data_IF_295701124481
#
_entry.id   IF_295701124481
#
_cell.length_a   1.000
_cell.length_b   1.000
_cell.length_c   1.000
_cell.angle_alpha   90.00
_cell.angle_beta   90.00
_cell.angle_gamma   90.00
#
_symmetry.space_group_name_H-M   'P 1'
#
loop_
_entity.id
_entity.type
_entity.pdbx_description
1 polymer ?
#
# COMPACT_ATOMS: atom_id res chain seq x y z
N UNK A 1 -1.24 14.41 -60.50
CA UNK A 1 -1.19 14.63 -58.84
C UNK A 1 -1.01 13.25 -57.83
N UNK A 2 0.35 13.09 -57.47
CA UNK A 2 0.18 12.18 -56.28
C UNK A 2 -0.68 12.26 -55.16
N UNK A 3 -1.34 10.92 -54.73
CA UNK A 3 -2.27 10.44 -53.81
C UNK A 3 -0.99 10.10 -52.51
N UNK A 4 -1.00 11.18 -51.37
CA UNK A 4 0.10 10.91 -50.17
C UNK A 4 -1.02 10.18 -49.85
N UNK A 5 -0.21 9.04 -49.01
CA UNK A 5 -0.97 8.06 -48.20
C UNK A 5 -0.60 8.25 -47.25
N UNK A 6 -1.62 8.41 -45.93
CA UNK A 6 -1.62 8.96 -44.79
C UNK A 6 -1.65 7.24 -43.98
N UNK A 7 0.03 7.22 -43.33
CA UNK A 7 0.78 6.72 -42.63
C UNK A 7 0.34 6.59 -40.84
N UNK A 8 -0.66 5.69 -41.03
CA UNK A 8 -1.25 5.50 -39.87
C UNK A 8 -0.37 4.87 -38.83
N UNK A 9 0.04 6.03 -37.94
CA UNK A 9 0.88 5.90 -37.18
C UNK A 9 0.17 4.59 -35.79
N UNK A 10 0.90 3.13 -36.35
CA UNK A 10 0.26 1.65 -35.30
C UNK A 10 0.95 1.68 -34.34
N UNK A 11 0.37 2.84 -33.03
CA UNK A 11 1.06 2.69 -31.81
C UNK A 11 1.39 1.02 -31.65
N UNK A 12 2.56 1.12 -31.58
CA UNK A 12 2.96 -0.67 -31.17
C UNK A 12 2.89 -1.55 -29.87
N UNK A 13 1.65 -2.03 -29.71
CA UNK A 13 1.26 -2.84 -28.94
C UNK A 13 2.70 -3.64 -27.62
N UNK A 14 2.91 -3.16 -27.09
CA UNK A 14 3.56 -3.06 -26.27
C UNK A 14 3.27 -4.94 -25.61
N UNK A 15 4.58 -5.73 -25.90
CA UNK A 15 4.59 -6.72 -25.77
C UNK A 15 4.45 -6.95 -24.20
N UNK A 16 3.82 -7.77 -23.39
CA UNK A 16 3.54 -7.67 -21.97
C UNK A 16 4.99 -8.28 -21.60
N UNK A 17 5.48 -7.76 -20.63
CA UNK A 17 6.72 -7.92 -20.24
C UNK A 17 6.97 -9.08 -18.89
N UNK A 18 6.26 -9.51 -18.26
CA UNK A 18 6.01 -10.68 -17.68
C UNK A 18 4.48 -11.54 -18.25
N UNK A 19 4.43 -12.77 -18.38
CA UNK A 19 3.63 -13.05 -18.75
C UNK A 19 2.01 -12.53 -17.82
N UNK A 20 1.23 -11.86 -17.86
CA UNK A 20 -0.21 -11.88 -17.31
C UNK A 20 -1.03 -12.74 -17.94
N UNK A 21 -0.87 -13.97 -17.97
CA UNK A 21 -1.90 -14.96 -18.08
C UNK A 21 -2.79 -14.75 -16.71
N UNK A 22 -3.99 -14.07 -17.23
CA UNK A 22 -5.09 -13.66 -16.71
C UNK A 22 -5.55 -14.88 -14.84
N UNK A 23 -4.84 -16.01 -15.43
CA UNK A 23 -4.52 -16.77 -14.02
C UNK A 23 -3.01 -17.20 -13.46
N UNK A 24 -2.21 -16.68 -13.83
CA UNK A 24 -0.95 -16.60 -13.38
C UNK A 24 -0.55 -15.68 -12.10
N UNK A 25 -0.98 -15.82 -10.94
CA UNK A 25 -0.49 -14.91 -10.02
C UNK A 25 1.16 -15.30 -9.46
N UNK A 26 1.44 -13.87 -9.56
CA UNK A 26 3.10 -13.63 -9.59
C UNK A 26 3.41 -13.43 -8.20
N UNK A 27 3.55 -14.80 -7.73
CA UNK A 27 4.20 -15.58 -6.11
C UNK A 27 4.93 -14.73 -5.65
N UNK A 28 5.98 -13.98 -6.66
CA UNK A 28 7.03 -12.93 -5.72
C UNK A 28 6.64 -11.83 -5.50
N UNK A 29 5.46 -11.44 -5.84
CA UNK A 29 4.92 -9.85 -5.64
C UNK A 29 3.78 -9.99 -4.32
N UNK A 30 3.07 -11.44 -4.31
CA UNK A 30 2.57 -11.95 -3.01
C UNK A 30 3.90 -11.97 -1.65
N UNK A 31 5.06 -12.45 -2.05
CA UNK A 31 5.67 -12.23 -0.84
C UNK A 31 6.44 -11.07 -0.73
N UNK A 32 6.72 -10.59 -1.48
CA UNK A 32 6.69 -8.83 -1.21
C UNK A 32 5.39 -8.08 -0.10
N UNK A 33 4.70 -8.42 -0.50
CA UNK A 33 3.69 -7.84 -0.05
C UNK A 33 3.55 -8.33 1.63
N UNK A 34 3.79 -9.57 1.68
CA UNK A 34 3.82 -10.23 2.99
C UNK A 34 4.70 -9.53 3.80
N UNK A 35 6.07 -9.21 2.99
CA UNK A 35 7.31 -8.58 4.18
C UNK A 35 6.77 -6.94 4.31
N UNK A 36 5.88 -6.22 2.92
CA UNK A 36 5.15 -4.98 3.84
C UNK A 36 4.02 -5.11 4.55
N UNK A 37 3.06 -5.99 4.78
CA UNK A 37 2.33 -6.21 5.80
C UNK A 37 3.33 -6.48 7.51
N UNK A 38 3.60 -7.84 7.60
CA UNK A 38 5.18 -8.18 9.10
C UNK A 38 5.48 -6.63 8.56
N UNK A 39 5.85 -5.77 8.00
CA UNK A 39 6.21 -4.63 8.57
C UNK A 39 5.59 -3.48 9.52
N UNK A 40 4.46 -3.68 8.93
CA UNK A 40 3.22 -2.68 9.69
C UNK A 40 3.07 -3.05 10.72
N UNK A 41 2.43 -4.94 11.04
CA UNK A 41 2.59 -5.47 11.70
C UNK A 41 3.43 -5.75 12.82
N UNK A 42 4.71 -5.47 12.95
CA UNK A 42 5.41 -5.45 13.67
C UNK A 42 5.94 -4.20 14.65
N UNK A 43 5.49 -2.75 13.77
CA UNK A 43 5.35 -1.57 14.18
C UNK A 43 4.08 -1.68 15.49
N UNK A 44 3.38 -2.02 15.18
CA UNK A 44 1.98 -1.27 15.74
C UNK A 44 1.77 -2.34 16.74
N UNK A 45 2.31 -3.85 17.20
CA UNK A 45 2.22 -4.94 17.89
C UNK A 45 3.31 -4.28 18.91
N UNK A 46 4.79 -3.96 18.34
CA UNK A 46 5.84 -4.56 19.16
C UNK A 46 6.47 -2.79 18.90
N UNK A 47 6.23 -1.99 18.32
CA UNK A 47 6.91 -0.91 17.88
C UNK A 47 8.02 -0.09 19.61
N UNK A 48 6.32 0.15 20.40
CA UNK A 48 6.65 0.86 21.86
C UNK A 48 7.79 0.35 22.53
N UNK A 49 8.14 -0.97 22.36
CA UNK A 49 8.43 -1.54 23.79
C UNK A 49 10.04 -1.84 22.72
N UNK A 50 10.26 -2.34 21.14
CA UNK A 50 11.59 -2.67 20.84
C UNK A 50 11.87 -1.91 19.62
N UNK A 51 12.41 -0.77 19.49
CA UNK A 51 12.75 0.52 18.60
C UNK A 51 13.84 -0.20 17.55
N UNK A 52 13.79 -1.55 17.06
CA UNK A 52 14.31 -1.96 15.35
C UNK A 52 12.75 -1.92 14.60
N UNK A 53 11.65 -2.26 16.06
CA UNK A 53 10.34 -2.37 14.74
C UNK A 53 9.61 -1.07 14.64
N UNK A 54 10.62 0.45 14.89
CA UNK A 54 10.04 0.93 14.76
C UNK A 54 10.00 1.91 13.09
N UNK A 55 11.06 1.18 12.65
CA UNK A 55 11.11 0.93 11.06
C UNK A 55 9.58 0.23 10.45
N UNK A 56 9.11 -0.27 11.12
CA UNK A 56 8.16 -0.73 9.84
C UNK A 56 6.63 -0.07 9.27
N UNK A 57 6.73 1.07 9.95
CA UNK A 57 5.33 1.99 9.19
C UNK A 57 6.13 2.21 7.64
N UNK A 58 7.00 2.33 7.38
CA UNK A 58 7.65 1.68 6.22
C UNK A 58 6.74 0.99 5.28
N UNK A 59 6.13 -0.04 5.44
CA UNK A 59 5.49 -1.40 5.46
C UNK A 59 4.87 -0.48 4.08
N UNK A 60 4.20 0.87 4.57
CA UNK A 60 2.79 1.39 4.12
C UNK A 60 3.67 1.97 2.78
N UNK A 61 4.62 2.95 2.77
CA UNK A 61 5.34 2.96 1.66
C UNK A 61 5.57 1.94 0.13
N UNK A 62 6.13 0.84 0.61
CA UNK A 62 6.20 -0.33 0.56
C UNK A 62 4.67 -0.83 -0.65
N UNK A 63 3.70 -0.30 0.35
CA UNK A 63 2.65 -0.98 -0.28
C UNK A 63 2.14 -0.25 -1.92
N UNK A 64 2.40 1.04 -1.29
CA UNK A 64 1.79 2.30 -2.50
C UNK A 64 2.88 2.09 -3.51
N UNK A 65 4.24 1.87 -3.08
CA UNK A 65 5.22 1.39 -4.92
C UNK A 65 4.79 -0.20 -5.40
N UNK A 66 4.38 -1.45 -4.55
CA UNK A 66 3.63 -2.40 -5.04
C UNK A 66 2.31 -1.94 -5.97
N UNK A 67 1.46 -0.98 -5.02
CA UNK A 67 -0.05 -0.60 -5.85
C UNK A 67 0.19 0.41 -7.11
N UNK A 68 0.99 1.26 -7.49
CA UNK A 68 2.29 1.41 -8.24
C UNK A 68 2.39 0.84 -9.65
N UNK A 69 3.36 -0.23 -9.23
CA UNK A 69 3.40 -1.58 -10.15
C UNK A 69 2.47 -2.16 -10.69
N UNK A 70 1.73 -3.18 -9.79
CA UNK A 70 0.76 -3.77 -10.13
C UNK A 70 -0.22 -3.11 -10.96
N UNK A 71 -0.87 -1.83 -10.43
CA UNK A 71 -1.81 -1.19 -11.37
C UNK A 71 -1.59 -0.35 -12.47
N UNK A 72 -0.62 -0.15 -12.69
CA UNK A 72 -0.01 0.54 -13.70
C UNK A 72 0.30 -0.63 -15.08
N UNK A 73 0.77 -1.56 -14.28
CA UNK A 73 1.06 -3.00 -15.19
C UNK A 73 -0.14 -3.45 -15.83
N UNK A 74 -1.22 -3.87 -14.72
CA UNK A 74 -2.04 -4.40 -14.80
C UNK A 74 -3.01 -3.77 -16.08
N UNK A 75 -3.21 -2.37 -16.10
CA UNK A 75 -3.70 -1.04 -16.91
C UNK A 75 -2.84 -1.41 -18.09
N UNK A 76 -1.57 -0.85 -18.39
CA UNK A 76 -1.02 -1.26 -19.33
C UNK A 76 -1.22 -2.54 -20.50
N UNK A 77 -1.27 -3.54 -19.90
CA UNK A 77 -1.74 -4.98 -20.20
C UNK A 77 -3.21 -5.03 -20.75
N UNK A 78 -3.57 -4.80 -20.27
CA UNK A 78 -5.06 -4.76 -20.48
C UNK A 78 -5.59 -3.40 -21.59
N UNK A 79 -4.39 -2.80 -21.73
CA UNK A 79 -5.43 -1.51 -22.18
C UNK A 79 -6.18 -1.72 -23.99
N UNK A 80 -5.65 -2.70 -24.47
CA UNK A 80 -6.49 -3.16 -26.07
C UNK A 80 -7.41 -3.63 -25.69
N UNK A 81 -7.98 -3.88 -24.23
CA UNK A 81 -9.29 -4.84 -24.16
C UNK A 81 -10.60 -4.04 -24.46
N UNK A 82 -11.58 -4.16 -24.93
CA UNK A 82 -12.94 -3.41 -24.93
C UNK A 82 -13.77 -3.44 -23.49
N UNK A 83 -13.53 -4.17 -23.35
CA UNK A 83 -13.57 -4.01 -21.60
C UNK A 83 -13.02 -3.39 -20.08
N UNK A 84 -11.85 -2.82 -20.67
CA UNK A 84 -10.93 -2.42 -19.68
C UNK A 84 -11.32 -1.51 -18.76
N UNK A 85 -11.99 -0.40 -18.34
CA UNK A 85 -12.54 0.11 -17.62
C UNK A 85 -13.15 -0.92 -16.67
N UNK A 86 -14.20 -1.57 -17.37
CA UNK A 86 -15.54 -2.19 -16.22
C UNK A 86 -14.55 -3.11 -15.91
N UNK A 87 -13.62 -4.08 -16.32
CA UNK A 87 -12.64 -5.52 -15.90
C UNK A 87 -12.03 -5.15 -14.51
N UNK A 88 -11.51 -3.66 -15.08
CA UNK A 88 -10.54 -3.12 -13.67
C UNK A 88 -11.31 -2.50 -12.89
N UNK A 89 -12.17 -1.78 -12.76
CA UNK A 89 -13.14 -1.14 -11.53
C UNK A 89 -14.12 -2.53 -10.47
N UNK A 90 -14.28 -3.59 -11.61
CA UNK A 90 -14.92 -4.38 -11.29
C UNK A 90 -13.89 -6.06 -10.33
N UNK A 91 -13.08 -5.94 -10.25
CA UNK A 91 -11.74 -6.68 -10.07
C UNK A 91 -11.48 -5.87 -8.56
N UNK A 92 -11.42 -4.59 -8.55
CA UNK A 92 -11.04 -3.75 -7.23
C UNK A 92 -11.92 -3.61 -6.35
N UNK A 93 -13.45 -3.37 -7.12
CA UNK A 93 -14.27 -2.96 -5.93
C UNK A 93 -14.53 -4.43 -5.19
N UNK A 94 -14.70 -5.81 -5.77
CA UNK A 94 -14.95 -6.80 -5.40
C UNK A 94 -13.70 -7.31 -4.19
N UNK A 95 -12.82 -6.57 -4.69
CA UNK A 95 -11.66 -7.13 -3.37
C UNK A 95 -11.67 -6.13 -2.21
N UNK A 96 -11.59 -4.99 -2.37
CA UNK A 96 -11.36 -3.64 -1.21
C UNK A 96 -12.97 -3.61 -0.66
N UNK A 97 -14.03 -3.05 -1.40
CA UNK A 97 -15.11 -2.73 -0.96
C UNK A 97 -15.56 -3.07 0.38
N UNK A 98 -16.04 -4.36 0.50
CA UNK A 98 -16.75 -5.19 1.01
C UNK A 98 -16.27 -5.34 2.29
N UNK A 99 -14.99 -5.60 2.53
CA UNK A 99 -14.30 -5.93 3.78
C UNK A 99 -14.38 -4.61 4.39
N UNK A 100 -13.59 -3.42 3.81
CA UNK A 100 -13.74 -1.55 4.42
C UNK A 100 -14.82 -1.63 4.80
N UNK A 101 -16.04 -1.41 4.15
CA UNK A 101 -17.07 -1.11 4.87
C UNK A 101 -17.72 -1.64 5.33
N UNK A 102 -17.64 -3.09 5.66
CA UNK A 102 -17.85 -3.98 6.95
C UNK A 102 -17.32 -3.67 8.40
N UNK A 103 -15.76 -3.36 7.89
CA UNK A 103 -14.62 -2.82 9.03
C UNK A 103 -15.30 -1.81 9.58
N UNK A 104 -15.74 -0.56 8.50
CA UNK A 104 -15.99 0.32 9.30
C UNK A 104 -17.09 0.63 9.72
N UNK A 105 -18.38 -0.45 9.17
CA UNK A 105 -19.36 -0.32 9.65
C UNK A 105 -19.48 -0.91 11.51
N UNK A 106 -18.43 -2.42 11.49
CA UNK A 106 -18.54 -3.07 12.39
C UNK A 106 -18.09 -1.87 13.64
N UNK A 107 -17.03 -1.21 13.18
CA UNK A 107 -16.17 -0.19 14.38
C UNK A 107 -17.63 1.55 14.74
N UNK A 108 -17.94 1.61 13.80
CA UNK A 108 -19.11 2.62 13.77
C UNK A 108 -20.47 2.47 14.39
N UNK A 109 -20.85 0.83 14.43
CA UNK A 109 -22.02 0.88 14.82
C UNK A 109 -22.13 -0.44 15.49
N UNK A 110 -21.43 -1.66 15.38
CA UNK A 110 -21.61 -2.96 16.05
C UNK A 110 -21.04 -2.36 17.31
N UNK A 111 -19.87 -2.22 17.48
CA UNK A 111 -18.50 -2.28 18.71
C UNK A 111 -19.54 -1.42 19.34
N UNK A 112 -20.23 0.10 19.83
CA UNK A 112 -20.57 0.82 20.07
C UNK A 112 -21.79 0.20 21.28
N UNK A 113 -22.62 -0.94 21.05
CA UNK A 113 -23.19 -1.20 21.43
C UNK A 113 -22.90 -2.46 22.49
N UNK A 114 -21.96 -3.09 22.34
CA UNK A 114 -21.23 -3.57 23.31
C UNK A 114 -20.37 -2.79 24.18
N UNK A 115 -19.82 -2.05 23.80
CA UNK A 115 -19.16 -0.64 24.73
C UNK A 115 -18.92 0.77 24.27
N UNK A 116 -19.90 1.28 24.91
CA UNK A 116 -19.52 3.05 25.07
C UNK A 116 -18.64 3.74 24.97
N UNK A 117 -17.47 2.99 26.21
CA UNK A 117 -16.05 3.46 25.81
C UNK A 117 -15.12 3.04 25.11
N UNK A 118 -15.06 1.77 24.02
CA UNK A 118 -14.01 1.36 23.15
C UNK A 118 -13.70 2.60 22.58
N UNK A 119 -14.65 3.14 21.79
CA UNK A 119 -14.45 4.61 20.71
C UNK A 119 -14.38 5.53 21.91
N UNK A 120 -13.44 6.05 21.80
CA UNK A 120 -13.58 7.59 22.86
C UNK A 120 -13.95 8.83 21.59
N UNK A 121 -13.62 8.73 20.64
CA UNK A 121 -13.78 9.69 19.47
C UNK A 121 -14.74 9.67 18.81
N UNK A 122 -15.93 8.29 19.01
CA UNK A 122 -16.88 8.15 18.48
C UNK A 122 -17.75 8.96 18.29
N UNK A 123 -18.13 10.05 18.72
CA UNK A 123 -18.86 11.52 18.54
C UNK A 123 -18.03 11.88 16.73
N UNK A 124 -16.41 12.10 16.78
CA UNK A 124 -16.43 12.48 16.61
C UNK A 124 -16.33 11.77 14.26
N UNK A 125 -16.12 10.58 14.84
CA UNK A 125 -16.18 9.46 13.85
C UNK A 125 -17.66 9.65 13.02
N UNK A 126 -18.87 9.74 14.09
CA UNK A 126 -20.48 9.49 13.11
C UNK A 126 -20.63 10.84 12.70
N UNK A 127 -19.87 12.37 13.20
CA UNK A 127 -20.17 13.63 12.71
C UNK A 127 -19.27 13.49 11.01
N UNK A 128 -18.35 13.11 11.15
CA UNK A 128 -17.48 12.93 9.77
C UNK A 128 -17.62 11.87 8.85
N UNK A 129 -18.77 10.85 9.37
CA UNK A 129 -18.49 9.20 8.58
C UNK A 129 -18.58 9.10 7.04
N UNK A 130 -19.30 9.85 6.16
CA UNK A 130 -19.09 10.42 5.19
C UNK A 130 -17.95 10.60 4.33
N UNK A 131 -17.08 11.06 5.18
CA UNK A 131 -15.54 10.74 4.56
C UNK A 131 -14.96 9.43 4.30
N UNK A 132 -15.46 8.73 5.67
CA UNK A 132 -14.87 7.40 5.20
C UNK A 132 -15.79 6.40 4.46
N UNK A 133 -16.97 6.86 4.18
CA UNK A 133 -18.04 6.04 3.50
C UNK A 133 -17.19 6.28 2.05
N UNK A 134 -16.61 7.73 1.99
CA UNK A 134 -16.12 8.15 0.56
C UNK A 134 -14.75 7.64 0.43
N UNK A 135 -14.07 7.20 0.91
CA UNK A 135 -12.39 7.16 1.06
C UNK A 135 -11.76 8.16 1.07
N UNK A 136 -12.01 9.33 1.12
CA UNK A 136 -11.92 10.79 1.48
C UNK A 136 -11.22 11.18 3.12
N UNK A 137 -11.06 10.08 4.20
CA UNK A 137 -10.85 10.37 5.26
C UNK A 137 -9.45 11.08 5.52
N UNK A 138 -8.36 10.95 4.62
CA UNK A 138 -7.29 11.60 4.86
C UNK A 138 -7.28 12.79 4.25
N UNK A 139 -7.87 13.26 3.33
CA UNK A 139 -8.26 14.70 3.75
C UNK A 139 -8.54 15.49 4.86
N UNK A 140 -9.73 14.98 5.36
CA UNK A 140 -10.61 15.17 6.43
C UNK A 140 -9.21 15.25 7.98
N UNK A 141 -8.54 14.50 7.74
CA UNK A 141 -6.80 14.18 8.48
C UNK A 141 -6.23 15.15 8.11
N UNK A 142 -5.98 15.61 6.83
CA UNK A 142 -5.72 16.91 6.23
C UNK A 142 -5.79 18.17 6.43
N UNK A 143 -7.31 18.57 6.64
CA UNK A 143 -7.64 19.77 6.87
C UNK A 143 -7.94 20.25 8.72
N UNK A 144 -8.36 18.64 9.58
CA UNK A 144 -8.47 18.76 10.61
C UNK A 144 -7.43 18.67 11.56
N UNK A 145 -6.65 17.67 11.29
CA UNK A 145 -5.71 16.77 11.91
C UNK A 145 -6.17 15.56 12.34
N UNK A 146 -5.75 14.80 12.66
CA UNK A 146 -5.89 13.28 12.99
C UNK A 146 -7.21 14.03 14.46
N UNK A 147 -8.00 12.77 14.54
CA UNK A 147 -9.02 12.49 16.02
C UNK A 147 -8.07 11.97 17.19
N UNK A 148 -7.78 11.94 18.52
CA UNK A 148 -7.07 11.74 19.50
C UNK A 148 -7.21 10.14 19.76
N UNK A 149 -8.32 9.75 19.36
CA UNK A 149 -7.95 8.12 19.44
C UNK A 149 -7.30 7.23 18.24
N UNK A 150 -6.67 6.41 18.17
CA UNK A 150 -6.21 5.69 17.15
C UNK A 150 -6.80 5.14 16.26
N UNK A 151 -8.26 4.70 16.16
CA UNK A 151 -8.55 3.32 16.22
C UNK A 151 -9.02 3.51 14.59
N UNK A 152 -9.43 4.47 13.95
CA UNK A 152 -9.44 4.38 12.15
C UNK A 152 -8.65 5.11 11.43
N UNK A 153 -7.49 5.95 12.24
CA UNK A 153 -6.82 6.47 11.72
C UNK A 153 -5.82 6.12 10.58
N UNK A 154 -5.37 4.59 10.60
CA UNK A 154 -4.46 3.72 9.54
C UNK A 154 -5.01 4.06 8.34
N UNK A 155 -6.47 4.00 8.38
CA UNK A 155 -7.05 3.71 6.85
C UNK A 155 -6.71 5.16 6.14
N UNK A 156 -6.06 5.70 6.56
CA UNK A 156 -5.74 7.49 5.76
C UNK A 156 -4.98 6.77 4.35
N UNK A 157 -4.16 5.47 4.36
CA UNK A 157 -3.26 5.11 3.28
C UNK A 157 -4.26 4.49 2.39
N UNK A 158 -5.23 3.90 2.71
CA UNK A 158 -6.22 3.17 1.59
C UNK A 158 -6.84 4.55 0.63
N UNK A 159 -7.16 5.85 1.26
CA UNK A 159 -8.01 6.65 0.90
C UNK A 159 -6.78 6.98 -0.66
N UNK A 160 -5.58 7.35 -0.17
CA UNK A 160 -4.39 7.25 -1.10
C UNK A 160 -4.42 6.16 -2.49
N UNK A 161 -4.32 5.28 -2.32
CA UNK A 161 -4.69 4.41 -2.88
C UNK A 161 -5.85 4.46 -4.05
N UNK A 162 -7.05 3.97 -3.56
CA UNK A 162 -8.47 4.16 -3.72
C UNK A 162 -8.46 5.02 -4.90
N UNK A 163 -7.64 6.62 -4.54
CA UNK A 163 -7.97 7.70 -5.87
C UNK A 163 -7.07 7.64 -6.27
N UNK A 164 -5.77 6.90 -6.58
CA UNK A 164 -4.89 6.35 -7.60
C UNK A 164 -5.75 5.36 -8.26
N UNK A 165 -6.09 4.39 -7.68
CA UNK A 165 -6.73 3.27 -8.74
C UNK A 165 -8.25 4.10 -9.67
N UNK A 166 -8.86 5.16 -8.77
CA UNK A 166 -9.80 5.78 -9.54
C UNK A 166 -9.40 7.06 -10.54
N UNK A 167 -8.03 7.36 -10.58
CA UNK A 167 -7.36 8.30 -11.71
C UNK A 167 -6.85 7.42 -12.40
N UNK A 168 -6.18 6.31 -11.86
CA UNK A 168 -4.89 6.40 -12.95
C UNK A 168 -5.28 5.28 -14.35
N UNK A 169 -6.57 4.78 -14.05
CA UNK A 169 -6.89 3.94 -15.47
C UNK A 169 -6.84 5.07 -16.55
N UNK A 170 -7.67 6.12 -16.39
CA UNK A 170 -7.88 7.72 -17.17
C UNK A 170 -6.60 7.90 -17.87
N UNK A 171 -5.92 8.06 -17.07
CA UNK A 171 -4.27 7.99 -17.43
C UNK A 171 -3.77 7.18 -18.19
N UNK A 172 -3.36 6.23 -17.92
CA UNK A 172 -3.11 4.79 -19.23
C UNK A 172 -3.65 4.82 -20.08
N UNK A 173 -5.08 4.91 -20.15
CA UNK A 173 -5.63 5.09 -21.28
C UNK A 173 -5.48 5.83 -22.54
N UNK A 174 -5.46 7.02 -21.78
CA UNK A 174 -5.22 8.71 -22.78
C UNK A 174 -3.72 8.52 -23.38
N UNK A 175 -2.96 8.67 -22.15
CA UNK A 175 -1.60 8.64 -22.51
C UNK A 175 -0.17 7.23 -23.24
N UNK A 176 0.60 7.74 -23.97
CA UNK A 176 1.10 7.01 -24.31
C UNK A 176 2.38 6.60 -23.35
N UNK A 177 3.12 5.30 -23.77
CA UNK A 177 4.34 5.11 -22.41
C UNK A 177 4.90 6.34 -21.60
N UNK A 178 5.86 6.60 -22.90
CA UNK A 178 6.87 7.86 -22.74
C UNK A 178 6.07 9.20 -21.69
N UNK A 179 4.69 9.75 -22.44
CA UNK A 179 3.55 10.10 -21.12
C UNK A 179 3.79 9.90 -19.85
N UNK A 180 3.39 8.31 -19.72
CA UNK A 180 3.21 8.15 -18.57
C UNK A 180 4.44 8.20 -17.34
N UNK A 181 5.51 7.75 -18.57
CA UNK A 181 6.78 8.04 -17.56
C UNK A 181 6.93 9.58 -17.39
N UNK A 182 6.59 10.75 -18.02
CA UNK A 182 6.71 12.03 -17.67
C UNK A 182 6.01 12.19 -16.56
N UNK A 183 4.62 11.68 -17.10
CA UNK A 183 3.88 12.26 -15.82
C UNK A 183 3.97 11.82 -14.20
N UNK A 184 4.58 10.91 -14.06
CA UNK A 184 4.99 9.43 -13.01
C UNK A 184 6.26 10.49 -12.40
N UNK A 185 7.37 11.25 -13.55
CA UNK A 185 8.16 11.69 -13.04
C UNK A 185 7.72 13.30 -12.29
N UNK A 186 7.26 13.91 -13.10
CA UNK A 186 6.70 15.00 -12.46
C UNK A 186 6.13 14.76 -11.55
N UNK A 187 4.71 13.87 -11.14
CA UNK A 187 4.30 13.28 -9.68
C UNK A 187 5.68 12.96 -8.74
N UNK A 188 6.48 12.79 -8.94
CA UNK A 188 7.72 12.43 -8.06
C UNK A 188 8.29 14.04 -7.61
N UNK A 189 8.48 14.68 -8.38
CA UNK A 189 9.07 15.81 -8.30
C UNK A 189 7.62 16.98 -7.40
N UNK A 190 6.36 16.54 -7.85
CA UNK A 190 5.02 17.78 -7.34
C UNK A 190 5.63 17.14 -5.77
N UNK A 191 5.80 15.76 -6.00
CA UNK A 191 5.20 15.36 -3.94
C UNK A 191 6.29 16.02 -3.34
N UNK A 192 7.70 16.26 -3.72
CA UNK A 192 8.72 16.77 -3.23
C UNK A 192 8.65 18.47 -2.91
N UNK A 193 8.38 18.64 -4.27
CA UNK A 193 8.03 20.55 -4.01
C UNK A 193 6.92 20.79 -3.14
N UNK A 194 5.86 19.62 -2.97
CA UNK A 194 4.94 20.46 -1.97
C UNK A 194 5.49 20.24 -0.62
N UNK A 195 6.01 19.19 -0.24
CA UNK A 195 6.94 19.29 1.31
C UNK A 195 7.64 20.03 1.57
N UNK A 196 8.65 20.78 0.21
CA UNK A 196 9.06 21.43 0.37
C UNK A 196 8.63 23.12 1.30
N UNK A 197 7.22 23.07 0.36
CA UNK A 197 6.04 24.22 1.14
C UNK A 197 6.46 24.76 2.25
N UNK A 198 6.30 25.98 3.23
CA UNK A 198 5.68 26.04 4.22
C UNK A 198 4.58 26.57 4.29
N UNK A 199 4.14 25.38 4.14
CA UNK A 199 2.01 25.61 4.53
C UNK A 199 1.83 25.26 6.08
N UNK A 200 1.32 26.18 6.59
CA UNK A 200 0.43 26.44 7.72
C UNK A 200 -0.39 25.67 8.30
N UNK A 201 -0.15 24.67 8.34
CA UNK A 201 -0.93 23.16 8.19
C UNK A 201 -0.27 21.86 8.96
N UNK A 202 -0.50 21.42 10.20
CA UNK A 202 0.29 20.51 11.08
C UNK A 202 0.69 19.83 10.08
N UNK A 203 2.33 19.09 10.53
CA UNK A 203 3.30 17.71 9.80
C UNK A 203 2.21 16.54 9.99
N UNK A 204 1.28 16.70 9.85
CA UNK A 204 0.53 15.80 9.40
C UNK A 204 -0.42 15.86 8.10
N UNK A 205 -0.01 17.28 7.22
CA UNK A 205 -0.04 17.25 6.26
C UNK A 205 0.71 16.27 5.05
N UNK A 206 1.56 16.67 5.34
CA UNK A 206 2.47 15.70 4.66
C UNK A 206 2.28 14.01 4.51
N UNK A 207 2.47 13.54 6.07
CA UNK A 207 2.05 12.29 6.30
C UNK A 207 0.86 11.89 5.14
N UNK A 208 -0.32 12.39 5.34
CA UNK A 208 -1.78 11.90 5.06
C UNK A 208 -2.34 12.26 3.00
N UNK A 209 -1.55 13.47 3.10
CA UNK A 209 -1.92 14.35 1.77
C UNK A 209 -1.79 13.22 0.78
N UNK A 210 -2.80 12.81 -0.40
CA UNK A 210 -2.49 12.53 -1.67
C UNK A 210 -1.56 12.77 -2.32
N UNK A 211 -1.38 14.24 -2.64
CA UNK A 211 -0.04 15.32 -3.53
C UNK A 211 1.23 14.92 -2.62
N UNK A 212 1.37 14.90 -1.56
CA UNK A 212 2.47 14.84 -0.89
C UNK A 212 3.02 13.48 -0.31
N UNK A 213 2.33 12.08 -0.81
CA UNK A 213 2.47 10.83 -1.12
C UNK A 213 2.57 10.45 -2.26
N UNK A 214 2.03 10.55 -3.59
CA UNK A 214 1.67 10.02 -4.87
C UNK A 214 2.93 9.91 -5.01
N UNK A 215 4.19 10.10 -4.82
CA UNK A 215 5.50 9.81 -5.48
C UNK A 215 5.84 8.36 -5.08
N UNK A 216 5.68 7.29 -3.90
CA UNK A 216 5.58 5.92 -3.88
C UNK A 216 4.72 5.64 -4.70
N UNK A 217 3.07 5.84 -5.01
CA UNK A 217 2.70 5.31 -6.39
C UNK A 217 3.27 5.87 -7.47
N UNK A 218 4.16 6.93 -7.81
CA UNK A 218 4.27 7.07 -9.42
C UNK A 218 6.07 6.10 -9.49
N UNK A 219 7.00 5.81 -8.49
CA UNK A 219 8.06 5.59 -8.55
C UNK A 219 7.77 3.86 -8.95
N UNK A 220 6.70 3.11 -8.39
CA UNK A 220 5.90 1.59 -8.85
C UNK A 220 5.09 1.75 -10.42
N UNK A 221 4.85 2.91 -10.16
CA UNK A 221 4.41 2.72 -12.01
C UNK A 221 5.37 3.58 -13.09
N UNK A 222 6.46 3.96 -12.72
CA UNK A 222 7.74 3.92 -13.63
C UNK A 222 8.57 2.99 -13.80
N UNK A 223 8.68 1.81 -12.55
CA UNK A 223 9.23 0.29 -12.75
C UNK A 223 8.30 -0.47 -14.04
N UNK A 224 6.90 0.03 -13.72
CA UNK A 224 5.86 -1.17 -14.55
C UNK A 224 6.29 -0.70 -15.81
N UNK A 225 6.14 0.54 -16.13
CA UNK A 225 6.51 1.18 -17.63
C UNK A 225 8.00 0.78 -18.12
N UNK A 226 8.91 0.95 -17.75
CA UNK A 226 10.15 1.07 -17.93
C UNK A 226 10.44 -0.76 -17.65
N UNK A 227 9.92 -2.25 -17.04
CA UNK A 227 10.56 -3.38 -17.35
C UNK A 227 9.84 -3.44 -18.73
N UNK A 228 8.60 -2.87 -18.92
CA UNK A 228 8.21 -2.95 -20.38
C UNK A 228 8.97 -2.23 -21.61
N UNK A 229 9.24 -1.58 -21.62
CA UNK A 229 10.24 -0.69 -22.54
C UNK A 229 11.28 -1.14 -22.17
N UNK A 230 12.48 -1.41 -21.24
CA UNK A 230 13.65 -1.36 -21.19
C UNK A 230 13.98 -2.23 -20.33
N UNK A 231 13.60 -3.54 -20.38
CA UNK A 231 13.47 -4.46 -19.58
C UNK A 231 15.04 -4.98 -19.30
N UNK A 232 15.74 -5.08 -20.06
CA UNK A 232 17.15 -5.56 -19.90
C UNK A 232 18.18 -4.82 -20.04
N UNK A 233 18.21 -3.42 -19.89
CA UNK A 233 18.29 -2.50 -19.36
C UNK A 233 18.37 -2.34 -17.24
N UNK A 234 16.96 -2.43 -17.36
CA UNK A 234 16.86 -2.67 -15.70
C UNK A 234 17.23 -4.00 -15.32
N UNK A 235 17.10 -5.02 -16.07
CA UNK A 235 17.88 -6.24 -15.78
C UNK A 235 19.63 -6.19 -15.33
N UNK A 236 20.21 -5.81 -16.14
CA UNK A 236 21.71 -4.85 -16.41
C UNK A 236 22.06 -4.22 -15.03
N UNK A 237 21.34 -3.54 -15.09
CA UNK A 237 21.61 -2.61 -13.63
C UNK A 237 20.87 -2.44 -12.69
N UNK A 238 20.27 -3.79 -12.32
CA UNK A 238 19.10 -4.04 -10.71
C UNK A 238 20.49 -4.04 -9.66
N UNK A 239 21.34 -4.35 -9.72
CA UNK A 239 21.96 -4.36 -8.90
C UNK A 239 23.03 -3.04 -8.26
N UNK A 240 23.28 -1.86 -9.45
CA UNK A 240 23.39 -1.07 -9.34
C UNK A 240 22.46 0.17 -8.74
N UNK A 241 21.27 -0.35 -9.45
CA UNK A 241 19.67 0.34 -9.07
C UNK A 241 19.75 -0.01 -7.04
N UNK A 242 19.92 -0.62 -6.55
CA UNK A 242 19.21 -1.01 -5.56
C UNK A 242 20.66 -0.12 -4.51
N UNK A 243 22.01 -0.55 -5.29
CA UNK A 243 22.98 -0.25 -4.02
C UNK A 243 23.03 1.69 -4.29
N UNK A 244 22.78 2.03 -5.20
CA UNK A 244 22.39 3.64 -5.45
C UNK A 244 21.45 3.76 -4.75
N UNK A 245 20.32 3.19 -4.13
CA UNK A 245 18.94 3.52 -3.54
C UNK A 245 19.17 3.22 -2.45
N UNK A 246 19.90 2.47 -1.80
CA UNK A 246 20.41 1.97 -0.44
C UNK A 246 21.21 3.63 0.12
N UNK A 247 22.08 3.74 -0.70
CA UNK A 247 23.10 4.55 -0.28
C UNK A 247 22.35 5.68 -0.45
N UNK A 248 21.41 6.31 -1.12
CA UNK A 248 20.61 7.54 -0.95
C UNK A 248 19.63 7.26 0.07
N UNK A 249 18.82 6.08 0.18
CA UNK A 249 18.35 6.16 2.14
C UNK A 249 19.51 6.61 3.00
N UNK A 250 20.63 6.11 3.22
CA UNK A 250 21.60 5.98 4.14
C UNK A 250 21.80 7.49 4.36
N UNK A 251 22.17 7.83 3.19
CA UNK A 251 23.28 9.61 3.17
C UNK A 251 21.42 10.08 3.81
N UNK A 252 20.62 9.76 3.38
CA UNK A 252 19.61 10.80 3.59
C UNK A 252 19.16 10.79 5.43
N UNK A 253 18.98 9.65 6.24
CA UNK A 253 18.92 9.18 7.26
C UNK A 253 20.07 9.87 8.58
N UNK A 254 21.51 9.91 7.14
CA UNK A 254 22.58 10.56 8.36
C UNK A 254 22.04 12.17 8.21
N UNK A 255 22.06 12.78 7.09
CA UNK A 255 21.86 14.27 7.12
C UNK A 255 20.48 14.55 7.86
N UNK A 256 19.79 13.81 7.85
CA UNK A 256 18.61 14.26 8.76
C UNK A 256 18.62 13.95 10.60
N UNK A 257 19.46 13.27 10.88
CA UNK A 257 20.22 12.72 12.30
C UNK A 257 20.96 14.09 12.59
N UNK A 258 22.12 14.35 11.56
CA UNK A 258 22.92 15.86 11.40
C UNK A 258 22.34 17.27 11.97
N UNK A 259 21.17 17.02 10.93
CA UNK A 259 20.64 18.71 10.74
C UNK A 259 19.05 18.65 11.83
N UNK A 260 19.65 18.99 13.45
CA UNK A 260 18.70 19.36 14.07
C UNK A 260 17.18 19.49 13.44
N UNK A 261 17.76 20.53 12.30
CA UNK A 261 16.14 21.46 11.81
C UNK A 261 15.26 20.13 10.86
N UNK A 262 14.43 20.15 11.52
CA UNK A 262 13.25 20.04 11.13
C UNK A 262 13.19 19.27 9.76
N UNK A 263 12.69 18.19 9.22
CA UNK A 263 11.78 17.64 8.86
C UNK A 263 11.58 16.47 7.88
N UNK A 264 10.79 15.33 8.48
CA UNK A 264 10.54 13.98 7.38
C UNK A 264 10.38 13.97 5.84
N UNK A 265 10.94 15.13 5.21
CA UNK A 265 10.23 15.73 3.98
C UNK A 265 10.92 14.57 2.78
N UNK A 266 12.42 14.32 2.59
CA UNK A 266 13.07 13.82 1.38
C UNK A 266 12.84 12.13 1.49
N UNK A 267 12.64 12.06 2.88
CA UNK A 267 12.91 10.47 3.51
C UNK A 267 11.42 9.35 2.64
N UNK A 268 10.47 9.68 2.74
CA UNK A 268 9.76 9.27 1.93
C UNK A 268 9.86 9.04 0.60
N UNK A 269 10.58 9.87 -0.49
CA UNK A 269 10.60 9.32 -1.68
C UNK A 269 12.25 8.45 -1.45
N UNK A 270 12.97 8.81 -0.71
CA UNK A 270 14.34 7.59 -0.38
C UNK A 270 13.92 6.27 0.21
N UNK A 271 12.73 6.50 0.63
CA UNK A 271 12.28 4.96 0.91
C UNK A 271 11.18 4.38 -0.19
N UNK A 272 10.64 5.38 -1.03
CA UNK A 272 10.31 4.99 -2.52
C UNK A 272 11.10 4.38 -3.23
N UNK A 273 12.09 5.09 -3.87
CA UNK A 273 13.32 4.55 -4.89
C UNK A 273 13.41 3.60 -3.94
N UNK A 274 14.46 2.92 -2.33
CA UNK A 274 14.46 1.48 -2.24
C UNK A 274 13.90 0.85 -2.26
N UNK A 275 12.35 0.45 -2.18
CA UNK A 275 11.43 0.00 -2.34
C UNK A 275 10.95 -0.31 -4.03
N UNK A 276 11.80 0.26 -4.67
CA UNK A 276 11.20 0.19 -6.07
C UNK A 276 12.73 -0.29 -6.79
N UNK A 277 13.85 -0.03 -5.87
CA UNK A 277 15.50 -0.75 -6.43
C UNK A 277 14.93 -2.03 -5.71
N UNK A 278 14.61 -2.28 -4.64
CA UNK A 278 14.14 -4.08 -4.16
C UNK A 278 13.33 -4.77 -5.21
N UNK A 279 11.88 -3.90 -5.94
CA UNK A 279 11.18 -4.51 -6.70
C UNK A 279 12.52 -5.01 -8.29
N UNK A 280 13.01 -3.79 -8.92
CA UNK A 280 13.68 -4.40 -9.73
C UNK A 280 14.61 -4.97 -9.63
N UNK A 281 15.48 -5.25 -8.37
CA UNK A 281 16.26 -6.38 -8.23
C UNK A 281 15.75 -7.96 -7.81
N UNK A 282 14.14 -7.96 -7.39
CA UNK A 282 13.83 -9.20 -7.19
C UNK A 282 13.01 -9.44 -8.34
N UNK A 283 12.78 -8.89 -9.30
CA UNK A 283 12.58 -9.43 -10.82
C UNK A 283 13.55 -9.83 -11.48
N UNK A 284 15.36 -9.21 -11.27
CA UNK A 284 16.30 -9.66 -11.85
C UNK A 284 16.54 -10.66 -12.14
N UNK A 285 16.77 -11.65 -13.73
CA UNK A 285 17.51 -13.05 -13.24
C UNK A 285 18.73 -13.10 -12.11
N UNK A 286 19.30 -11.92 -11.92
CA UNK A 286 20.47 -11.88 -10.79
C UNK A 286 20.08 -11.56 -9.74
N UNK A 287 19.25 -11.93 -9.36
CA UNK A 287 18.50 -11.82 -7.68
C UNK A 287 19.15 -12.79 -6.74
N UNK A 288 19.81 -12.20 -5.69
CA UNK A 288 20.68 -13.11 -5.01
C UNK A 288 20.09 -13.87 -4.04
N UNK A 289 20.97 -14.48 -3.58
CA UNK A 289 20.28 -15.61 -3.16
C UNK A 289 19.20 -15.55 -1.99
N UNK A 290 19.93 -14.70 -0.87
CA UNK A 290 18.73 -14.61 0.41
C UNK A 290 17.17 -13.60 -0.43
N UNK A 291 17.66 -12.50 -1.52
CA UNK A 291 16.52 -12.23 -1.88
C UNK A 291 15.37 -13.79 -2.52
N UNK A 292 15.85 -14.39 -3.29
CA UNK A 292 15.33 -15.36 -3.84
C UNK A 292 14.99 -16.88 -2.25
N UNK A 293 15.00 -16.23 -1.15
CA UNK A 293 14.77 -17.38 -0.29
C UNK A 293 13.45 -16.58 0.12
N UNK A 294 13.31 -15.38 0.29
CA UNK A 294 12.31 -14.44 0.56
C UNK A 294 11.12 -14.67 -0.15
N UNK A 295 11.13 -14.37 -1.47
CA UNK A 295 10.46 -14.10 -2.36
C UNK A 295 9.98 -15.38 -3.00
N UNK A 296 10.24 -16.70 -2.76
CA UNK A 296 9.64 -17.89 -2.58
C UNK A 296 9.64 -18.60 -1.32
N UNK A 297 9.45 -17.42 -0.03
CA UNK A 297 8.69 -18.62 1.22
C UNK A 297 7.63 -18.21 1.32
N UNK A 298 6.96 -19.85 1.73
CA UNK A 298 5.35 -19.90 1.79
C UNK A 298 4.68 -19.09 2.74
N UNK A 299 5.54 -18.32 4.20
CA UNK A 299 5.20 -18.06 5.24
C UNK A 299 5.23 -16.44 4.84
N UNK A 300 5.98 -15.70 4.02
CA UNK A 300 5.80 -14.45 3.33
C UNK A 300 4.64 -14.43 1.71
N UNK A 301 4.55 -15.39 1.61
CA UNK A 301 2.89 -15.43 0.72
C UNK A 301 1.78 -15.59 1.15
N UNK A 302 1.80 -16.07 2.62
CA UNK A 302 0.97 -16.33 3.49
C UNK A 302 0.50 -15.11 3.43
N UNK A 303 1.22 -14.27 4.41
CA UNK A 303 1.09 -13.10 4.82
C UNK A 303 0.72 -11.94 3.41
N UNK A 304 1.25 -12.08 2.53
CA UNK A 304 0.77 -11.77 1.13
C UNK A 304 -0.72 -11.31 0.52
N UNK A 305 -1.28 -12.92 1.07
CA UNK A 305 -2.49 -13.06 0.79
C UNK A 305 -3.43 -12.59 1.56
N UNK A 306 -3.48 -12.52 2.35
CA UNK A 306 -4.00 -12.02 3.65
C UNK A 306 -4.06 -11.06 3.75
N UNK A 307 -2.99 -9.40 3.06
CA UNK A 307 -2.37 -8.55 3.77
C UNK A 307 -3.82 -7.58 3.78
N UNK A 308 -4.33 -7.59 2.72
CA UNK A 308 -5.29 -6.77 2.78
C UNK A 308 -6.51 -6.95 4.29
N UNK A 309 -6.75 -7.90 4.65
CA UNK A 309 -7.75 -7.89 5.99
C UNK A 309 -6.90 -8.07 7.06
N UNK A 310 -5.86 -8.53 7.42
CA UNK A 310 -4.68 -8.10 8.43
C UNK A 310 -4.59 -6.58 8.62
N UNK A 311 -3.97 -5.98 7.22
CA UNK A 311 -3.88 -4.40 7.34
C UNK A 311 -5.27 -3.15 7.98
N UNK A 312 -6.78 -4.30 7.71
CA UNK A 312 -8.02 -3.60 7.96
C UNK A 312 -8.14 -3.98 9.72
N UNK A 313 -7.78 -5.25 10.14
CA UNK A 313 -8.49 -5.62 11.52
C UNK A 313 -6.75 -5.58 12.48
N UNK A 314 -5.69 -5.14 12.23
CA UNK A 314 -4.27 -5.25 13.05
C UNK A 314 -4.70 -3.87 14.17
N UNK A 315 -5.62 -2.72 13.91
CA UNK A 315 -4.98 -1.59 14.65
C UNK A 315 -6.41 -1.86 15.31
N UNK A 316 -7.91 -2.17 15.30
CA UNK A 316 -8.92 -2.23 15.99
C UNK A 316 -8.47 -3.07 17.08
N UNK A 317 -7.86 -4.23 16.44
CA UNK A 317 -7.32 -5.70 17.62
C UNK A 317 -6.22 -5.26 18.32
N UNK A 318 -5.23 -4.39 18.16
CA UNK A 318 -4.24 -4.31 18.99
C UNK A 318 -4.93 -3.13 20.19
N UNK A 319 -5.93 -2.13 19.31
CA UNK A 319 -6.31 -0.90 20.64
C UNK A 319 -7.22 -1.26 21.71
N UNK A 320 -8.16 -2.36 21.09
CA UNK A 320 -9.04 -3.19 22.05
C UNK A 320 -8.17 -3.97 23.19
N UNK A 321 -7.91 -4.90 22.15
CA UNK A 321 -7.34 -6.34 23.03
C UNK A 321 -6.46 -6.54 24.10
N UNK A 322 -5.35 -5.53 22.93
CA UNK A 322 -4.11 -6.08 24.28
C UNK A 322 -4.09 -4.93 25.33
N UNK A 323 -5.07 -3.64 25.81
CA UNK A 323 -4.88 -3.04 26.79
C UNK A 323 -5.91 -3.88 27.75
N UNK A 324 -6.86 -4.63 27.11
CA UNK A 324 -8.06 -5.47 28.13
C UNK A 324 -7.27 -6.87 28.57
N UNK A 325 -6.60 -7.40 27.51
CA UNK A 325 -5.60 -8.26 28.18
C UNK A 325 -4.67 -8.01 29.12
N UNK A 326 -4.01 -6.96 28.51
CA UNK A 326 -3.07 -6.05 29.91
C UNK A 326 -3.59 -6.25 31.28
N UNK A 327 -4.66 -5.25 31.40
CA UNK A 327 -5.38 -5.17 32.70
C UNK A 327 -5.67 -6.75 33.36
N UNK A 328 -6.18 -7.72 33.05
CA UNK A 328 -5.97 -8.98 33.27
C UNK A 328 -5.18 -9.55 33.88
N UNK A 329 -4.03 -9.62 33.02
CA UNK A 329 -2.56 -10.38 33.45
C UNK A 329 -1.89 -9.68 34.76
N UNK A 330 -1.84 -8.04 34.25
CA UNK A 330 -1.42 -7.28 35.24
C UNK A 330 -2.17 -7.13 36.87
N UNK A 331 -2.88 -8.06 37.17
CA UNK A 331 -3.65 -8.38 38.40
C UNK A 331 -2.91 -9.48 39.09
N UNK A 332 -1.86 -9.87 38.07
CA UNK A 332 -1.09 -11.27 38.78
C UNK A 332 0.20 -11.27 38.62
N UNK A 333 0.94 -10.70 37.68
CA UNK A 333 2.19 -10.53 37.51
C UNK A 333 2.67 -9.11 37.22
N UNK A 334 4.09 -8.56 38.26
CA UNK A 334 4.31 -7.20 37.73
C UNK A 334 4.65 -6.68 36.05
N UNK A 335 4.88 -5.84 35.74
CA UNK A 335 4.92 -5.29 34.24
C UNK A 335 6.57 -5.38 34.11
N UNK A 336 6.63 -6.77 33.50
CA UNK A 336 7.77 -6.90 32.75
C UNK A 336 7.69 -6.88 31.65
N UNK A 337 8.85 -6.74 30.55
CA UNK A 337 8.72 -6.63 28.99
C UNK A 337 8.35 -7.80 28.18
N UNK A 338 8.20 -8.86 29.41
CA UNK A 338 8.12 -10.21 28.72
C UNK A 338 6.49 -10.30 28.71
N UNK A 339 5.70 -9.85 29.68
CA UNK A 339 4.43 -9.88 29.60
C UNK A 339 4.19 -8.59 28.22
N UNK A 340 4.13 -7.62 28.23
CA UNK A 340 4.12 -6.96 27.18
C UNK A 340 4.03 -7.56 25.79
N UNK A 341 5.23 -8.44 25.55
CA UNK A 341 5.69 -9.27 23.59
C UNK A 341 5.03 -10.36 24.02
N UNK A 342 4.42 -10.88 25.44
CA UNK A 342 3.10 -12.49 25.10
C UNK A 342 2.13 -11.60 24.61
N UNK A 343 1.73 -10.50 25.49
CA UNK A 343 -0.39 -10.05 25.22
C UNK A 343 -0.02 -9.05 23.60
N UNK A 344 1.09 -8.98 23.23
CA UNK A 344 1.64 -8.43 22.06
C UNK A 344 1.02 -9.68 21.00
N UNK A 345 2.10 -10.49 21.45
CA UNK A 345 1.81 -11.52 20.33
C UNK A 345 0.72 -12.15 20.23
N UNK A 346 -0.31 -12.72 21.43
CA UNK A 346 -1.70 -12.86 21.33
C UNK A 346 -2.39 -12.01 20.67
N UNK A 347 -2.73 -10.35 21.20
CA UNK A 347 -3.10 -9.74 20.12
C UNK A 347 -2.93 -10.09 18.73
N UNK A 348 -1.35 -9.87 18.02
CA UNK A 348 -1.09 -10.52 16.72
C UNK A 348 -1.70 -11.72 16.10
N UNK A 349 -2.00 -12.99 17.11
CA UNK A 349 -2.00 -14.23 16.65
C UNK A 349 -3.57 -14.31 16.20
N UNK A 350 -4.45 -12.97 17.28
CA UNK A 350 -6.15 -12.59 17.42
C UNK A 350 -6.15 -12.45 15.64
N UNK A 351 -5.27 -11.35 15.07
CA UNK A 351 -5.43 -10.78 14.03
C UNK A 351 -4.95 -11.39 12.85
N UNK A 352 -4.30 -12.40 13.02
CA UNK A 352 -4.13 -13.43 11.85
C UNK A 352 -5.61 -14.36 11.62
N UNK A 353 -5.86 -15.00 12.77
CA UNK A 353 -7.00 -15.52 12.87
C UNK A 353 -8.43 -14.85 12.52
N UNK A 354 -8.73 -13.78 13.16
CA UNK A 354 -10.06 -13.14 12.37
C UNK A 354 -9.30 -12.51 10.60
N UNK A 355 -8.10 -12.46 10.78
CA UNK A 355 -8.23 -12.44 8.95
C UNK A 355 -8.16 -13.23 7.87
N UNK A 356 -7.71 -14.88 8.50
CA UNK A 356 -8.43 -15.63 7.78
C UNK A 356 -9.60 -16.11 7.95
N UNK A 357 -9.98 -15.92 8.60
CA UNK A 357 -11.77 -15.65 8.90
C UNK A 357 -12.77 -15.08 8.21
N UNK A 358 -12.17 -13.99 8.47
CA UNK A 358 -12.79 -13.07 7.41
C UNK A 358 -12.06 -13.18 5.82
N UNK A 359 -11.34 -13.62 5.16
CA UNK A 359 -11.19 -14.22 3.81
C UNK A 359 -11.84 -15.22 3.44
N UNK A 360 -12.08 -15.86 4.23
CA UNK A 360 -13.15 -17.55 4.05
C UNK A 360 -13.97 -16.82 3.93
N UNK A 361 -14.62 -16.27 4.72
CA UNK A 361 -16.54 -16.09 4.47
C UNK A 361 -16.79 -14.67 4.32
N UNK A 362 -15.70 -13.79 4.15
CA UNK A 362 -16.24 -12.39 3.55
C UNK A 362 -15.51 -12.01 2.04
N UNK A 363 -14.48 -12.42 2.31
CA UNK A 363 -13.56 -11.55 0.72
C UNK A 363 -13.48 -13.06 -0.45
N UNK A 364 -13.76 -14.07 -0.34
CA UNK A 364 -13.90 -15.47 -0.74
C UNK A 364 -14.41 -15.68 -1.79
N UNK A 365 -16.27 -15.39 -1.00
CA UNK A 365 -17.37 -15.04 -1.69
C UNK A 365 -17.36 -14.05 -2.91
N UNK A 366 -16.70 -13.00 -2.32
CA UNK A 366 -16.65 -11.96 -3.56
C UNK A 366 -15.88 -11.61 -4.54
N UNK A 367 -14.90 -12.60 -4.38
CA UNK A 367 -13.52 -12.66 -4.83
C UNK A 367 -13.95 -13.95 -6.28
N UNK A 368 -14.95 -15.10 -6.02
CA UNK A 368 -15.39 -16.00 -6.51
C UNK A 368 -16.38 -15.04 -8.03
N UNK A 369 -17.54 -14.16 -7.03
CA UNK A 369 -17.97 -13.54 -7.91
C UNK A 369 -17.90 -12.45 -9.28
N UNK A 370 -16.59 -12.08 -8.79
CA UNK A 370 -15.92 -11.95 -10.18
C UNK A 370 -15.47 -12.87 -11.24
N UNK A 371 -15.29 -14.18 -11.39
CA UNK A 371 -15.71 -15.51 -12.32
C UNK A 371 -16.56 -14.86 -13.24
N UNK A 372 -17.42 -14.57 -12.30
CA UNK A 372 -19.16 -15.23 -13.07
C UNK A 372 -19.19 -13.64 -13.64
N UNK A 373 -18.81 -12.53 -12.91
CA UNK A 373 -19.13 -11.25 -14.16
C UNK A 373 -18.31 -11.15 -14.99
N UNK A 374 -17.23 -11.65 -14.90
CA UNK A 374 -16.23 -11.36 -16.61
C UNK A 374 -16.36 -11.92 -17.62
N UNK A 375 -16.28 -13.67 -17.17
CA UNK A 375 -16.56 -14.34 -18.32
C UNK A 375 -17.87 -14.66 -18.61
N UNK A 376 -18.90 -13.55 -18.46
CA UNK A 376 -20.54 -14.38 -19.23
C UNK A 376 -20.96 -13.64 -20.28
N UNK A 377 -19.83 -13.03 -20.96
CA UNK A 377 -20.06 -11.96 -22.58
C UNK A 377 -19.01 -12.12 -23.47
N UNK A 378 -19.11 -13.86 -23.89
CA UNK A 378 -18.56 -13.99 -25.41
C UNK A 378 -19.68 -14.02 -26.41
#
# INVERSE_FOLDING_TARGET
>A
MPQISLSTNRATALKPAISYNSSLHIKQLDAVRGCAILLVLLYHFYGEYAGVFNIGWTGVDLFFVLSGFLITGILTDSKQQASYFKNFYIKRVLRIFPIYFIVIGIILYLVPLFSSTAIPDLPYYHNHQGWFWTYFQNWLFTIKGFPDDRVLRYTWSLCIEEQFYMFWPFIIYKFSAKNILRISIGFIVLANVLRLLPLPVDNNYIYVNTFARIDALSVGALIAILIRTRKELLEKYATMIMLVSVIALLGNIAYTRSTFFMNLYPVYTFIALFFGGLIVWSLSSNAPRPLQLIVNNPVFMFFGKYSYGLYLYHVPIHLWLTPWLFKIVQSYIHPALWNKLLISSAGLLVAIAVSVISFRFIETPFLNLKKKLIVKRK
#
